data_IF_569715011652
#
_entry.id   IF_569715011652
#
_cell.length_a   1.000
_cell.length_b   1.000
_cell.length_c   1.000
_cell.angle_alpha   90.00
_cell.angle_beta   90.00
_cell.angle_gamma   90.00
#
_symmetry.space_group_name_H-M   'P 1'
#
loop_
_entity.id
_entity.type
_entity.pdbx_description
1 polymer ?
#
# COMPACT_ATOMS: atom_id res chain seq x y z
N UNK A 1 5.69 -5.18 4.74
CA UNK A 1 6.63 -4.21 3.97
C UNK A 1 7.18 -4.51 2.78
N UNK A 2 6.64 -3.99 1.62
CA UNK A 2 7.22 -4.28 0.66
C UNK A 2 8.47 -4.52 0.26
N UNK A 3 8.81 -5.39 -0.94
CA UNK A 3 10.69 -5.59 -1.46
C UNK A 3 11.35 -4.37 -1.76
N UNK A 4 12.31 -4.12 -1.61
CA UNK A 4 13.38 -2.95 -1.82
C UNK A 4 13.58 -2.92 -2.68
N UNK A 5 13.56 -3.88 -3.44
CA UNK A 5 13.09 -4.02 -5.25
C UNK A 5 12.16 -2.80 -5.81
N UNK A 6 10.98 -3.35 -5.00
CA UNK A 6 9.56 -2.47 -5.26
C UNK A 6 9.09 -1.53 -4.79
N UNK A 7 9.47 -0.78 -3.32
CA UNK A 7 9.07 0.24 -2.67
C UNK A 7 10.46 1.23 -2.84
N UNK A 8 10.96 1.17 -3.06
CA UNK A 8 12.79 2.10 -3.66
C UNK A 8 11.92 3.41 -4.23
N UNK A 9 12.40 4.52 -3.98
CA UNK A 9 12.46 5.88 -4.30
C UNK A 9 12.51 5.49 -6.04
N UNK A 10 13.89 5.54 -6.45
CA UNK A 10 14.10 5.47 -7.80
C UNK A 10 13.28 4.56 -8.46
N UNK A 11 12.51 3.30 -7.85
CA UNK A 11 11.36 2.67 -8.76
C UNK A 11 10.03 3.61 -9.09
N UNK A 12 9.95 4.58 -8.07
CA UNK A 12 8.57 5.47 -8.04
C UNK A 12 8.85 6.20 -9.32
N UNK A 13 10.14 6.82 -8.98
CA UNK A 13 10.56 8.26 -9.93
C UNK A 13 10.51 7.55 -11.47
N UNK A 14 10.11 6.20 -11.73
CA UNK A 14 10.10 5.58 -12.89
C UNK A 14 9.00 5.18 -13.69
N UNK A 15 8.30 4.74 -12.59
CA UNK A 15 6.63 4.29 -12.90
C UNK A 15 5.75 6.05 -14.05
N UNK A 16 4.78 5.76 -14.85
CA UNK A 16 4.44 6.43 -14.83
C UNK A 16 2.83 6.23 -13.98
N UNK A 17 2.67 5.24 -13.59
CA UNK A 17 1.40 4.86 -12.59
C UNK A 17 2.07 3.61 -11.60
N UNK A 18 1.78 3.58 -10.58
CA UNK A 18 2.43 2.48 -9.67
C UNK A 18 1.25 1.87 -9.34
N UNK A 19 1.06 0.48 -9.71
CA UNK A 19 -0.16 -0.34 -9.15
C UNK A 19 0.03 -1.50 -7.90
N UNK A 20 -0.72 -0.96 -6.89
CA UNK A 20 -0.56 -2.27 -5.78
C UNK A 20 -2.05 -2.94 -5.52
N UNK A 21 -2.22 -4.18 -6.20
CA UNK A 21 -3.58 -4.61 -5.92
C UNK A 21 -2.86 -6.16 -4.67
N UNK A 22 -4.25 -5.91 -3.78
CA UNK A 22 -4.97 -6.50 -2.99
C UNK A 22 -3.53 -6.53 -1.76
N UNK A 23 -2.93 -5.59 -1.33
CA UNK A 23 -1.73 -5.57 -0.58
C UNK A 23 -2.35 -6.43 1.08
N UNK A 24 -1.30 -7.27 1.08
CA UNK A 24 -1.42 -8.06 2.13
C UNK A 24 -0.35 -8.14 3.48
N UNK A 25 -0.17 -8.61 4.42
CA UNK A 25 0.41 -8.42 5.47
C UNK A 25 0.85 -9.59 5.69
N UNK A 26 2.37 -10.22 5.99
CA UNK A 26 2.75 -11.44 6.25
C UNK A 26 2.24 -12.08 7.00
N UNK A 27 1.48 -11.86 8.23
CA UNK A 27 0.60 -12.61 9.21
C UNK A 27 -0.60 -13.36 8.70
N UNK A 28 -0.64 -12.50 7.57
CA UNK A 28 -2.20 -13.44 6.78
C UNK A 28 -1.97 -14.06 5.28
N UNK A 29 -0.88 -14.48 4.91
CA UNK A 29 -0.08 -15.52 4.42
C UNK A 29 -1.13 -16.80 4.50
N UNK A 30 -2.12 -17.24 3.80
CA UNK A 30 -2.43 -18.70 3.75
C UNK A 30 -3.41 -18.81 4.88
N UNK A 31 -3.77 -17.22 5.77
CA UNK A 31 -4.27 -17.62 6.83
C UNK A 31 -4.92 -16.44 6.84
N UNK A 32 -6.32 -16.16 6.61
CA UNK A 32 -7.17 -14.49 6.25
C UNK A 32 -7.78 -14.67 7.27
N UNK A 33 -7.33 -13.89 8.97
CA UNK A 33 -8.10 -14.19 10.49
C UNK A 33 -7.59 -12.34 10.72
N UNK A 34 -8.21 -11.57 11.63
CA UNK A 34 -8.25 -10.71 11.95
C UNK A 34 -7.20 -10.55 13.32
N UNK A 35 -6.48 -9.32 13.56
CA UNK A 35 -6.57 -8.54 12.78
C UNK A 35 -5.93 -8.72 11.60
N UNK A 36 -6.17 -7.50 10.81
CA UNK A 36 -5.44 -7.21 9.15
C UNK A 36 -4.68 -6.24 9.15
N UNK A 37 -3.62 -6.24 9.75
CA UNK A 37 -2.41 -5.09 10.03
C UNK A 37 -2.40 -4.87 8.63
N UNK A 38 -1.52 -3.56 8.38
CA UNK A 38 -1.41 -2.74 7.63
C UNK A 38 -0.11 -3.88 7.15
N UNK A 39 0.01 -4.10 5.30
CA UNK A 39 0.90 -4.49 4.64
C UNK A 39 2.25 -3.26 4.02
N UNK A 40 2.32 -1.79 4.35
CA UNK A 40 3.11 -0.92 4.57
C UNK A 40 3.60 -0.94 5.52
N UNK A 41 5.34 -0.28 5.93
CA UNK A 41 5.69 0.10 7.12
C UNK A 41 5.44 2.11 6.99
N UNK A 42 4.82 2.43 7.82
CA UNK A 42 5.26 4.13 8.07
C UNK A 42 5.89 4.52 7.00
N UNK A 43 7.13 4.68 6.86
CA UNK A 43 8.04 4.84 5.88
C UNK A 43 8.20 4.71 4.45
N UNK A 44 7.38 3.44 3.93
CA UNK A 44 6.65 3.69 2.75
C UNK A 44 5.78 4.12 2.24
N UNK A 45 4.67 3.98 3.45
CA UNK A 45 3.14 4.67 3.04
C UNK A 45 4.07 6.66 2.96
N UNK A 46 5.24 7.33 4.00
CA UNK A 46 5.73 8.37 3.44
C UNK A 46 6.04 8.53 2.11
N UNK A 47 6.76 7.90 1.78
CA UNK A 47 7.16 7.56 0.33
C UNK A 47 6.40 7.75 -0.12
N UNK A 48 5.49 6.85 -0.72
CA UNK A 48 4.35 6.75 -1.53
C UNK A 48 4.02 7.79 -1.74
N UNK A 49 3.36 8.45 -0.54
CA UNK A 49 2.42 9.71 -0.31
C UNK A 49 3.00 11.20 -0.69
N UNK A 50 4.57 11.10 -0.43
CA UNK A 50 5.28 11.83 -0.96
C UNK A 50 5.69 12.18 -2.94
N UNK A 51 5.75 10.78 -3.04
CA UNK A 51 5.31 11.08 -4.57
C UNK A 51 4.45 11.28 -5.06
N UNK A 52 3.63 11.27 -4.76
CA UNK A 52 2.42 11.17 -5.58
C UNK A 52 1.83 12.79 -5.73
N UNK A 53 2.27 13.36 -3.97
CA UNK A 53 2.09 14.62 -3.86
C UNK A 53 2.60 15.52 -5.05
N UNK A 54 4.00 14.88 -5.77
CA UNK A 54 4.84 15.65 -6.78
C UNK A 54 4.69 15.30 -7.75
N UNK A 55 3.30 14.74 -8.04
CA UNK A 55 2.51 14.51 -9.25
C UNK A 55 2.60 12.63 -9.71
N UNK A 56 3.09 11.80 -9.02
CA UNK A 56 3.15 10.28 -9.22
C UNK A 56 1.78 10.08 -8.57
N UNK A 57 1.31 8.70 -9.75
CA UNK A 57 -0.06 8.54 -10.03
C UNK A 57 0.23 6.84 -9.20
N UNK A 58 -0.81 6.69 -8.24
CA UNK A 58 -1.11 5.42 -7.15
C UNK A 58 -2.06 4.94 -7.77
N UNK A 59 -2.13 3.88 -8.58
CA UNK A 59 -3.29 2.60 -8.18
C UNK A 59 -3.69 1.86 -7.42
N UNK A 60 -4.18 1.97 -6.48
CA UNK A 60 -4.15 0.97 -5.26
C UNK A 60 -5.81 0.51 -5.59
N UNK A 61 -5.55 -1.14 -5.53
CA UNK A 61 -7.03 -2.28 -5.37
C UNK A 61 -6.89 -2.59 -3.88
N UNK A 62 -7.84 -2.92 -3.44
CA UNK A 62 -8.22 -3.84 -2.28
C UNK A 62 -9.88 -4.51 -2.56
N UNK A 63 -9.68 -5.67 -2.46
CA UNK A 63 -11.31 -6.26 -2.63
C UNK A 63 -11.49 -6.83 -1.29
N UNK A 64 -12.41 -7.85 -0.70
CA UNK A 64 -12.72 -8.34 0.47
C UNK A 64 -11.57 -8.56 1.31
N UNK A 65 -12.14 -8.54 2.88
CA UNK A 65 -10.71 -8.92 3.83
C UNK A 65 -10.00 -10.09 3.84
N UNK A 66 -8.67 -10.01 3.75
CA UNK A 66 -8.27 -9.37 4.28
C UNK A 66 -7.71 -7.61 3.88
N UNK A 67 -7.66 -7.44 2.38
CA UNK A 67 -6.62 -6.92 1.64
C UNK A 67 -7.26 -5.08 2.28
N UNK A 68 -8.68 -4.90 2.16
CA UNK A 68 -8.98 -3.01 2.78
C UNK A 68 -8.26 -3.13 4.17
N UNK A 69 -8.45 -4.04 4.91
CA UNK A 69 -7.57 -3.61 6.59
C UNK A 69 -6.11 -3.49 5.97
N UNK A 70 -5.41 -4.27 5.18
CA UNK A 70 -3.99 -4.30 4.77
C UNK A 70 -3.47 -2.84 4.15
N UNK A 71 -5.06 -2.56 3.56
CA UNK A 71 -4.50 -1.17 2.88
C UNK A 71 -5.26 -0.09 3.89
N UNK A 72 -5.67 -0.28 4.70
CA UNK A 72 -6.14 1.25 5.51
C UNK A 72 -5.31 2.20 5.73
N UNK A 73 -3.89 1.60 6.28
CA UNK A 73 -3.27 2.91 6.40
C UNK A 73 -2.72 3.55 5.24
N UNK A 74 -2.01 3.31 4.29
CA UNK A 74 -2.00 3.80 2.92
C UNK A 74 -3.31 4.99 2.35
N UNK A 75 -4.60 4.15 2.05
CA UNK A 75 -5.39 4.85 1.83
C UNK A 75 -5.70 5.97 2.75
N UNK A 76 -6.05 5.59 3.80
CA UNK A 76 -6.01 6.53 5.00
C UNK A 76 -4.95 8.10 4.57
N UNK A 77 -3.70 7.79 4.76
CA UNK A 77 -3.11 8.55 4.40
C UNK A 77 -3.26 9.48 3.15
N UNK A 78 -4.02 9.40 2.31
CA UNK A 78 -4.89 10.23 1.40
C UNK A 78 -6.17 10.44 1.61
N UNK A 79 -6.81 10.30 3.17
CA UNK A 79 -8.01 11.01 3.27
C UNK A 79 -9.03 10.10 2.61
N UNK A 80 -8.84 8.38 2.17
CA UNK A 80 -9.65 7.34 1.53
C UNK A 80 -9.81 6.28 2.98
N UNK A 81 -11.06 6.29 3.04
CA UNK A 81 -11.40 4.68 4.09
C UNK A 81 -11.97 3.13 3.37
N UNK A 82 -11.44 2.27 3.73
CA UNK A 82 -12.55 1.16 2.87
C UNK A 82 -13.83 0.83 3.78
N UNK A 83 -15.38 0.22 3.90
CA UNK A 83 -15.68 0.43 4.22
C UNK A 83 -15.96 -1.45 4.57
#
# INVERSE_FOLDING_TARGET
ALSSSVSNREVLLSCDIYAIINPLHKSNLGNWVLPNPSAFTEQEIKEINQWVNQGGRLFLVADHMPFGGAAYDLAHSFGFEFS
#
